data_IF_920750844996
#
_entry.id   IF_920750844996
#
_cell.length_a   1.000
_cell.length_b   1.000
_cell.length_c   1.000
_cell.angle_alpha   90.00
_cell.angle_beta   90.00
_cell.angle_gamma   90.00
#
_symmetry.space_group_name_H-M   'P 1'
#
loop_
_entity.id
_entity.type
_entity.pdbx_description
1 polymer ?
#
# COMPACT_ATOMS: atom_id res chain seq x y z
N UNK A 1 -78.26 11.81 14.00
CA UNK A 1 -76.93 13.24 13.71
C UNK A 1 -75.99 11.83 14.27
N UNK A 2 -75.02 11.60 13.48
CA UNK A 2 -74.04 10.73 13.40
C UNK A 2 -72.87 11.35 13.86
N UNK A 3 -72.16 11.25 14.24
CA UNK A 3 -70.25 11.61 14.74
C UNK A 3 -69.65 10.70 14.00
N UNK A 4 -69.18 11.26 13.19
CA UNK A 4 -67.72 10.53 12.44
C UNK A 4 -66.60 10.84 13.15
N UNK A 5 -65.91 9.97 14.06
CA UNK A 5 -65.01 10.21 14.34
C UNK A 5 -63.68 10.00 13.50
N UNK A 6 -62.50 10.64 13.12
CA UNK A 6 -61.50 10.59 12.05
C UNK A 6 -60.25 8.99 12.72
N UNK A 7 -60.16 8.32 12.58
CA UNK A 7 -58.99 7.64 13.00
C UNK A 7 -57.63 8.36 12.22
N UNK A 8 -57.11 9.13 13.10
CA UNK A 8 -55.49 9.01 12.12
C UNK A 8 -54.84 8.09 12.83
N UNK A 9 -54.62 7.09 11.06
CA UNK A 9 -53.41 6.06 11.34
C UNK A 9 -51.86 6.42 11.13
N UNK A 10 -50.94 6.73 12.24
CA UNK A 10 -49.78 6.57 12.19
C UNK A 10 -48.82 5.94 11.58
N UNK A 11 -48.92 6.34 10.61
CA UNK A 11 -47.80 5.16 9.33
C UNK A 11 -46.10 5.35 9.70
N UNK A 12 -46.03 4.94 11.02
CA UNK A 12 -44.44 4.36 11.07
C UNK A 12 -43.63 3.74 10.17
N UNK A 13 -43.39 4.63 9.38
CA UNK A 13 -42.02 4.06 8.31
C UNK A 13 -40.98 3.82 9.00
N UNK A 14 -40.84 2.33 9.22
CA UNK A 14 -39.19 2.10 9.36
C UNK A 14 -38.60 2.41 8.76
N UNK A 15 -37.90 3.33 8.39
CA UNK A 15 -36.29 3.27 7.79
C UNK A 15 -35.26 1.96 7.65
N UNK A 16 -35.21 1.58 7.22
CA UNK A 16 -34.15 0.37 7.12
C UNK A 16 -33.04 0.94 7.74
N UNK A 17 -32.20 0.81 8.44
CA UNK A 17 -31.17 0.62 8.97
C UNK A 17 -30.31 0.25 8.01
N UNK A 18 -29.77 0.85 6.79
CA UNK A 18 -28.57 0.47 6.46
C UNK A 18 -27.14 0.97 7.35
N UNK A 19 -26.76 -0.58 8.03
CA UNK A 19 -25.47 -0.52 8.19
C UNK A 19 -24.39 0.40 6.98
N UNK A 20 -23.74 1.27 7.91
CA UNK A 20 -22.99 2.60 6.69
C UNK A 20 -21.68 1.64 7.17
N UNK A 21 -20.63 1.13 6.03
CA UNK A 21 -19.62 0.34 5.90
C UNK A 21 -18.45 1.25 7.33
N UNK A 22 -18.04 0.73 8.20
CA UNK A 22 -17.25 0.71 9.27
C UNK A 22 -15.85 0.45 8.93
N UNK A 23 -14.76 1.64 9.07
CA UNK A 23 -13.26 1.23 8.98
C UNK A 23 -13.04 0.54 10.36
N UNK A 24 -12.24 -0.39 10.56
CA UNK A 24 -11.55 -0.58 11.70
C UNK A 24 -9.93 -1.30 11.57
N UNK A 25 -9.31 -0.31 12.30
CA UNK A 25 -8.16 -1.10 12.57
C UNK A 25 -7.29 -1.81 13.61
N UNK A 26 -6.94 -2.76 13.44
CA UNK A 26 -6.36 -3.19 14.63
C UNK A 26 -5.10 -2.79 14.58
N UNK A 27 -3.77 -2.72 13.84
CA UNK A 27 -2.84 -2.08 13.77
C UNK A 27 -2.50 -1.19 12.75
N UNK A 28 -2.02 -0.45 12.87
CA UNK A 28 -0.80 0.04 14.15
C UNK A 28 -2.08 0.92 14.85
N UNK A 29 -1.76 0.55 16.62
CA UNK A 29 -2.65 1.51 17.16
C UNK A 29 -1.95 2.81 17.95
N UNK A 30 -3.03 3.47 18.11
CA UNK A 30 -2.67 4.89 18.76
C UNK A 30 -1.60 4.84 19.74
N UNK A 31 -0.48 6.07 20.04
CA UNK A 31 0.30 5.83 21.32
C UNK A 31 1.56 5.88 20.84
N UNK A 32 2.34 5.53 21.94
CA UNK A 32 3.90 5.37 21.41
C UNK A 32 4.31 3.70 21.46
N UNK A 33 5.07 3.24 20.79
CA UNK A 33 5.78 2.04 20.21
C UNK A 33 7.00 2.09 20.10
N UNK A 34 7.74 0.66 20.17
CA UNK A 34 8.83 0.36 19.90
C UNK A 34 9.29 0.23 19.21
N UNK A 35 10.36 0.62 17.67
CA UNK A 35 9.94 -0.21 16.42
C UNK A 35 10.41 -1.46 16.73
N UNK A 36 10.94 -2.15 15.58
CA UNK A 36 10.19 -3.99 15.27
C UNK A 36 11.83 -4.28 16.06
N UNK A 37 11.39 -5.00 17.47
CA UNK A 37 12.58 -5.77 18.02
C UNK A 37 11.42 -7.58 17.65
N UNK A 38 12.70 -8.25 17.62
CA UNK A 38 12.36 -9.77 17.14
C UNK A 38 11.24 -10.34 16.81
N UNK A 39 11.42 -10.69 14.92
CA UNK A 39 10.02 -10.75 14.40
C UNK A 39 9.50 -10.13 13.57
N UNK A 40 10.20 -8.97 13.20
CA UNK A 40 9.45 -8.15 11.83
C UNK A 40 10.69 -8.76 10.81
N UNK A 41 9.72 -9.89 10.18
CA UNK A 41 10.52 -9.98 8.85
C UNK A 41 10.38 -9.07 8.09
N UNK A 42 11.44 -7.84 7.27
CA UNK A 42 11.62 -7.33 6.58
C UNK A 42 11.71 -7.64 5.06
N UNK A 43 12.62 -8.73 5.13
CA UNK A 43 12.55 -9.90 3.56
C UNK A 43 11.35 -10.98 3.83
N UNK A 44 10.41 -10.60 2.59
CA UNK A 44 9.66 -12.03 2.43
C UNK A 44 10.30 -12.63 1.39
N UNK A 45 10.26 -14.53 1.94
CA UNK A 45 10.40 -15.65 1.00
C UNK A 45 9.37 -15.65 0.31
N UNK A 46 9.48 -15.03 -1.40
CA UNK A 46 9.10 -15.05 -2.38
C UNK A 46 8.57 -16.36 -2.94
N UNK A 47 7.96 -17.34 -3.20
CA UNK A 47 7.92 -18.67 -3.92
C UNK A 47 7.07 -18.21 -5.50
N UNK A 48 7.25 -18.03 -6.35
CA UNK A 48 6.55 -18.19 -7.57
C UNK A 48 5.58 -19.13 -8.08
N UNK A 49 4.68 -18.93 -8.84
CA UNK A 49 4.16 -17.86 -8.97
C UNK A 49 3.27 -17.19 -7.49
N UNK A 50 3.65 -16.03 -7.23
CA UNK A 50 2.93 -15.89 -5.68
C UNK A 50 1.61 -15.51 -6.29
N UNK A 51 0.21 -15.90 -5.45
CA UNK A 51 -1.04 -16.13 -5.88
C UNK A 51 -1.77 -15.33 -4.51
N UNK A 52 -0.94 -14.56 -3.94
CA UNK A 52 -1.55 -13.46 -2.60
C UNK A 52 -0.80 -12.96 -1.93
N UNK A 53 -0.65 -11.46 -1.28
CA UNK A 53 -0.39 -11.09 -0.28
C UNK A 53 -0.07 -11.74 0.33
N UNK A 54 0.38 -12.48 1.36
CA UNK A 54 0.93 -13.24 1.90
C UNK A 54 1.63 -12.38 3.60
N UNK A 55 1.50 -11.55 4.12
CA UNK A 55 2.07 -11.26 5.52
C UNK A 55 3.03 -12.85 6.03
N UNK A 56 4.27 -12.97 6.03
CA UNK A 56 4.21 -14.32 6.79
C UNK A 56 3.61 -14.58 8.35
N UNK A 57 2.90 -15.64 8.57
CA UNK A 57 2.09 -15.97 9.79
C UNK A 57 3.18 -15.46 11.07
N UNK A 58 3.94 -15.65 11.05
CA UNK A 58 5.34 -14.89 12.04
C UNK A 58 5.27 -13.36 11.97
N UNK A 59 4.81 -12.46 10.86
CA UNK A 59 5.39 -11.11 11.12
C UNK A 59 4.77 -10.51 12.43
N UNK A 60 5.52 -9.22 12.60
CA UNK A 60 5.33 -9.10 14.02
C UNK A 60 4.27 -7.32 13.70
N UNK A 61 3.55 -7.54 14.62
CA UNK A 61 2.22 -6.46 14.78
C UNK A 61 3.08 -5.24 13.99
N UNK A 62 4.14 -4.82 14.42
CA UNK A 62 4.83 -3.37 14.77
C UNK A 62 5.13 -3.21 13.34
N UNK A 63 5.10 -3.79 12.51
CA UNK A 63 5.28 -3.85 10.71
C UNK A 63 4.22 -4.53 10.03
N UNK A 64 3.32 -4.27 10.08
CA UNK A 64 2.16 -4.42 9.78
C UNK A 64 0.68 -3.46 9.47
N UNK A 65 0.26 -3.16 8.97
CA UNK A 65 -1.35 -2.06 8.84
C UNK A 65 -2.44 -3.37 8.24
N UNK A 66 -3.22 -3.74 9.65
CA UNK A 66 -4.15 -4.63 9.57
C UNK A 66 -5.59 -4.39 10.32
N UNK A 67 -6.78 -4.26 9.47
CA UNK A 67 -7.95 -4.27 9.75
C UNK A 67 -8.81 -4.83 9.23
N UNK A 68 -10.30 -4.29 9.25
CA UNK A 68 -11.52 -4.83 8.42
C UNK A 68 -12.43 -3.23 7.80
N UNK A 69 -12.52 -3.23 6.61
CA UNK A 69 -13.75 -2.45 6.30
C UNK A 69 -15.22 -3.45 6.33
N UNK A 70 -16.36 -3.09 7.15
CA UNK A 70 -17.73 -4.45 7.28
C UNK A 70 -18.78 -3.94 6.87
N UNK A 71 -19.54 -4.13 6.04
CA UNK A 71 -20.99 -3.81 5.83
C UNK A 71 -20.26 -3.01 4.53
N UNK A 72 -19.65 -3.78 3.69
CA UNK A 72 -19.16 -3.44 2.42
C UNK A 72 -20.68 -3.67 1.07
N UNK A 73 -20.82 -3.28 0.56
CA UNK A 73 -21.58 -3.42 -0.71
C UNK A 73 -21.14 -4.85 -1.40
N UNK A 74 -21.58 -5.66 -2.00
CA UNK A 74 -20.98 -6.58 -3.17
C UNK A 74 -20.40 -6.00 -4.36
N UNK A 75 -21.03 -4.69 -4.73
CA UNK A 75 -20.46 -3.82 -5.81
C UNK A 75 -19.03 -3.55 -5.10
N UNK A 76 -18.76 -3.23 -4.10
CA UNK A 76 -17.67 -2.12 -3.49
C UNK A 76 -16.82 -2.80 -3.15
N UNK A 77 -17.19 -4.03 -2.44
CA UNK A 77 -16.05 -5.51 -2.40
C UNK A 77 -14.73 -5.88 -3.79
N UNK A 78 -15.16 -5.25 -4.53
CA UNK A 78 -14.90 -5.01 -6.32
C UNK A 78 -13.43 -4.27 -6.20
N UNK A 79 -14.07 -2.86 -5.97
CA UNK A 79 -13.04 -1.84 -5.73
C UNK A 79 -12.05 -2.00 -4.24
N UNK A 80 -10.80 -1.23 -5.15
CA UNK A 80 -9.73 -1.13 -3.96
C UNK A 80 -10.21 0.25 -2.47
N UNK A 81 -9.71 -0.23 -1.90
CA UNK A 81 -10.07 0.97 -0.85
C UNK A 81 -9.05 1.86 -0.94
N UNK A 82 -8.34 2.74 0.06
CA UNK A 82 -7.60 3.87 -0.30
C UNK A 82 -6.65 3.61 1.49
N UNK A 83 -5.29 3.42 1.10
CA UNK A 83 -4.33 3.40 2.39
C UNK A 83 -3.63 4.45 2.39
N UNK A 84 -3.57 5.65 3.26
CA UNK A 84 -2.79 6.85 3.28
C UNK A 84 -1.81 6.44 4.73
N UNK A 85 -0.45 6.35 3.88
CA UNK A 85 0.59 6.70 5.49
C UNK A 85 1.44 7.59 5.40
N UNK A 86 1.54 8.18 6.21
CA UNK A 86 2.20 9.99 6.12
C UNK A 86 1.63 10.78 5.08
N UNK A 87 0.66 10.46 4.22
CA UNK A 87 0.34 11.17 3.01
C UNK A 87 0.52 10.62 1.63
N UNK A 88 1.27 9.67 2.01
CA UNK A 88 1.35 9.02 0.98
C UNK A 88 0.46 7.68 0.53
N UNK A 89 -0.31 7.84 -0.53
CA UNK A 89 -2.02 7.32 -0.86
C UNK A 89 -1.61 6.26 -1.87
N UNK A 90 -2.02 5.47 -1.59
CA UNK A 90 -2.20 4.23 -2.10
C UNK A 90 -3.43 2.93 -2.10
N UNK A 91 -3.68 2.64 -3.32
CA UNK A 91 -4.69 1.57 -3.39
C UNK A 91 -4.54 0.65 -2.11
N UNK A 92 -5.85 0.19 -1.50
CA UNK A 92 -5.58 -1.01 -0.46
C UNK A 92 -6.77 -1.92 -0.80
N UNK A 93 -6.36 -3.24 -1.69
CA UNK A 93 -6.90 -4.71 -1.53
C UNK A 93 -7.87 -5.02 -0.31
N UNK A 94 -8.73 -5.53 -0.49
CA UNK A 94 -9.83 -5.43 0.47
C UNK A 94 -9.85 -7.09 0.29
N UNK A 95 -10.20 -8.10 1.31
CA UNK A 95 -10.44 -9.69 1.09
C UNK A 95 -12.12 -9.31 0.75
N UNK A 96 -12.74 -10.56 0.48
CA UNK A 96 -13.79 -11.12 0.17
C UNK A 96 -14.59 -10.94 1.36
N UNK A 97 -14.03 -11.21 2.67
CA UNK A 97 -14.82 -11.03 4.13
C UNK A 97 -14.41 -9.19 4.52
N UNK A 98 -14.07 -8.72 3.90
CA UNK A 98 -13.55 -6.94 4.14
C UNK A 98 -12.24 -6.90 4.87
N UNK A 99 -11.58 -7.88 5.14
CA UNK A 99 -10.06 -8.12 6.10
C UNK A 99 -9.13 -7.19 5.18
N UNK A 100 -8.39 -6.12 5.53
CA UNK A 100 -6.87 -6.25 5.12
C UNK A 100 -6.20 -6.51 5.71
N UNK A 101 -4.71 -6.85 5.52
CA UNK A 101 -3.38 -6.82 6.11
C UNK A 101 -2.13 -6.72 4.74
N UNK A 102 -1.54 -5.82 5.29
CA UNK A 102 -0.59 -5.31 4.54
C UNK A 102 1.24 -5.15 5.64
N UNK A 103 2.35 -5.57 5.15
CA UNK A 103 3.60 -5.43 5.67
C UNK A 103 3.72 -3.71 4.93
N UNK A 104 4.04 -3.51 6.67
CA UNK A 104 4.85 -1.76 6.15
C UNK A 104 5.86 -1.26 7.20
N UNK A 105 6.82 -0.98 6.40
CA UNK A 105 8.09 -0.27 7.75
C UNK A 105 7.99 1.11 7.70
N UNK A 106 7.33 1.32 8.82
CA UNK A 106 7.14 2.84 9.46
C UNK A 106 8.75 3.57 9.67
N UNK A 107 8.76 4.30 9.47
CA UNK A 107 9.89 5.45 10.16
C UNK A 107 9.58 5.76 11.27
N UNK A 108 11.15 6.14 11.90
CA UNK A 108 10.83 6.56 13.62
C UNK A 108 10.42 8.32 13.52
N UNK A 109 10.16 8.20 14.71
CA UNK A 109 9.27 9.56 14.83
C UNK A 109 7.35 9.39 14.59
N UNK A 110 6.82 10.31 14.25
CA UNK A 110 5.26 10.43 14.29
C UNK A 110 5.25 10.24 13.40
N UNK A 111 3.57 9.19 12.66
CA UNK A 111 3.64 8.57 11.71
C UNK A 111 1.97 8.54 12.30
N UNK A 112 1.35 8.76 10.73
CA UNK A 112 -0.27 8.57 10.82
C UNK A 112 -0.41 8.16 9.72
N UNK A 113 -1.28 7.23 9.72
CA UNK A 113 -2.38 5.52 8.81
C UNK A 113 -3.65 5.73 8.60
N UNK A 114 -4.18 6.46 7.74
CA UNK A 114 -5.56 6.43 7.18
C UNK A 114 -6.37 5.14 6.32
N UNK A 115 -6.64 4.35 6.93
CA UNK A 115 -7.87 3.87 5.54
C UNK A 115 -9.36 4.35 5.21
N UNK A 116 -9.66 4.43 3.87
CA UNK A 116 -10.70 4.74 3.69
C UNK A 116 -11.38 3.77 2.80
N UNK A 117 -12.93 3.35 3.20
CA UNK A 117 -13.69 2.79 1.70
C UNK A 117 -13.22 3.07 0.60
N UNK A 118 -13.62 2.08 -0.40
CA UNK A 118 -13.56 2.27 -1.79
C UNK A 118 -14.42 3.12 -2.31
N UNK A 119 -15.78 3.85 -1.76
CA UNK A 119 -16.59 4.87 -1.89
C UNK A 119 -15.91 6.27 -1.17
N UNK A 120 -15.11 5.84 -0.93
CA UNK A 120 -14.35 7.12 -0.21
C UNK A 120 -15.75 7.68 1.13
N UNK A 121 -16.53 7.20 1.46
CA UNK A 121 -17.61 8.02 2.72
C UNK A 121 -16.83 7.63 4.05
N UNK A 122 -16.44 6.49 4.15
CA UNK A 122 -15.86 6.14 5.43
C UNK A 122 -14.71 6.04 5.60
N UNK A 123 -13.77 6.29 6.96
CA UNK A 123 -12.32 6.94 7.01
C UNK A 123 -11.85 6.31 8.30
N UNK A 124 -10.91 5.73 8.88
CA UNK A 124 -10.11 5.56 9.95
C UNK A 124 -8.74 6.10 10.04
N UNK A 125 -8.62 7.02 10.65
CA UNK A 125 -6.70 7.34 11.11
C UNK A 125 -6.66 6.88 12.28
N UNK A 126 -5.37 6.60 12.20
CA UNK A 126 -4.54 6.36 13.79
C UNK A 126 -3.45 7.01 13.78
N UNK A 127 -2.73 7.70 14.83
CA UNK A 127 -1.73 8.30 14.61
C UNK A 127 -0.75 7.80 15.92
N UNK A 128 0.54 7.39 16.10
CA UNK A 128 1.41 7.26 17.00
C UNK A 128 2.97 7.86 16.62
N UNK A 129 3.44 7.36 17.54
CA UNK A 129 4.93 7.62 17.51
C UNK A 129 5.56 6.31 18.07
N UNK A 130 6.52 6.44 16.64
CA UNK A 130 7.16 5.19 16.36
C UNK A 130 8.80 5.52 17.22
N UNK A 131 9.27 5.11 17.96
CA UNK A 131 10.33 5.32 18.94
C UNK A 131 11.95 4.23 18.04
N UNK A 132 11.29 3.49 17.06
CA UNK A 132 12.59 2.92 16.75
C UNK A 132 12.82 1.65 17.42
N UNK A 133 13.83 0.53 17.20
CA UNK A 133 14.27 -0.76 17.67
C UNK A 133 15.79 -0.08 18.19
N UNK A 134 16.44 0.92 17.93
CA UNK A 134 17.94 1.59 17.66
C UNK A 134 18.58 1.44 16.40
N UNK A 135 17.84 1.13 15.30
CA UNK A 135 17.99 1.02 13.87
C UNK A 135 18.16 2.67 13.56
N UNK A 136 18.89 2.48 12.22
CA UNK A 136 19.45 4.04 12.17
C UNK A 136 18.01 4.44 10.68
N UNK A 137 17.18 5.64 11.12
CA UNK A 137 15.96 5.48 9.94
C UNK A 137 16.36 5.80 8.95
N UNK A 138 15.09 4.91 8.09
CA UNK A 138 15.68 5.68 6.55
C UNK A 138 15.76 7.13 6.39
N UNK A 139 16.99 7.28 5.28
CA UNK A 139 16.57 9.13 4.78
C UNK A 139 15.95 9.10 3.47
N UNK A 140 16.39 7.94 2.68
CA UNK A 140 15.66 7.79 1.46
C UNK A 140 14.69 7.18 1.33
N UNK A 141 13.78 6.86 0.48
CA UNK A 141 12.46 6.07 0.26
C UNK A 141 11.82 6.25 -0.80
N UNK A 142 11.71 5.14 -2.02
CA UNK A 142 10.91 5.41 -2.93
C UNK A 142 9.87 4.07 -2.95
N UNK A 143 8.91 4.70 -2.86
CA UNK A 143 7.79 3.57 -2.99
C UNK A 143 6.66 3.38 -4.03
N UNK A 144 6.32 1.92 -4.79
CA UNK A 144 5.48 2.14 -6.18
C UNK A 144 4.51 1.28 -5.45
N UNK A 145 3.23 1.64 -6.01
CA UNK A 145 1.83 1.18 -6.23
C UNK A 145 1.57 1.36 -7.48
N UNK A 146 -0.26 0.52 -7.62
CA UNK A 146 -0.66 0.41 -9.05
C UNK A 146 -1.93 0.40 -8.94
N UNK A 147 -2.75 0.66 -10.06
CA UNK A 147 -3.72 0.99 -10.03
C UNK A 147 -4.82 -0.66 -10.46
N UNK A 148 -4.34 -1.43 -11.19
CA UNK A 148 -4.10 -2.80 -11.68
C UNK A 148 -4.32 -3.90 -10.70
N UNK A 149 -5.58 -4.65 -10.04
CA UNK A 149 -5.23 -5.82 -9.22
C UNK A 149 -4.53 -6.58 -10.13
N UNK A 150 -3.68 -7.82 -9.46
CA UNK A 150 -2.95 -8.93 -10.19
C UNK A 150 -2.25 -8.73 -10.90
N UNK A 151 -1.83 -7.78 -11.14
CA UNK A 151 -0.67 -7.33 -11.60
C UNK A 151 0.81 -7.19 -11.20
N UNK A 152 1.64 -7.09 -11.59
CA UNK A 152 3.10 -7.09 -10.77
C UNK A 152 4.15 -6.09 -11.32
N UNK A 153 4.41 -5.13 -10.84
CA UNK A 153 5.35 -4.35 -11.01
C UNK A 153 6.62 -4.18 -10.39
N UNK A 154 7.74 -4.40 -10.96
CA UNK A 154 9.08 -4.45 -10.02
C UNK A 154 9.21 -3.03 -9.53
N UNK A 155 10.35 -2.16 -8.47
CA UNK A 155 10.83 -1.78 -8.28
C UNK A 155 11.91 -1.65 -8.45
N UNK A 156 12.86 -0.60 -9.21
CA UNK A 156 14.46 -1.07 -9.53
C UNK A 156 15.15 0.68 -9.31
N UNK A 157 16.04 0.59 -8.31
CA UNK A 157 16.87 1.83 -7.94
C UNK A 157 18.43 1.83 -8.15
N UNK A 158 18.66 2.54 -9.28
CA UNK A 158 20.35 2.80 -9.24
C UNK A 158 21.04 3.61 -8.28
N UNK A 159 21.87 2.94 -7.61
CA UNK A 159 22.55 4.46 -6.79
C UNK A 159 23.77 5.00 -7.45
N UNK A 160 24.45 6.14 -6.86
CA UNK A 160 25.44 6.72 -7.62
C UNK A 160 26.63 5.99 -7.61
N UNK A 161 26.99 5.00 -6.67
CA UNK A 161 28.34 3.88 -7.32
C UNK A 161 28.25 3.49 -7.93
N UNK A 162 26.81 3.02 -9.21
CA UNK A 162 26.31 2.03 -9.89
C UNK A 162 25.80 1.12 -9.47
N UNK A 163 25.91 0.69 -8.39
CA UNK A 163 24.86 -0.46 -8.06
C UNK A 163 23.46 -0.58 -8.31
N UNK A 164 22.76 -1.49 -8.00
CA UNK A 164 21.50 -1.85 -8.27
C UNK A 164 20.65 -2.65 -7.77
N UNK A 165 19.73 -2.29 -6.87
CA UNK A 165 18.74 -2.25 -5.92
C UNK A 165 17.17 -3.19 -6.64
N UNK A 166 17.01 -4.14 -7.07
CA UNK A 166 15.87 -4.94 -7.31
C UNK A 166 14.95 -6.26 -7.06
N UNK A 167 14.31 -7.01 -7.26
CA UNK A 167 14.42 -8.30 -6.90
C UNK A 167 15.39 -9.12 -6.58
N UNK A 168 15.56 -9.10 -7.54
CA UNK A 168 17.08 -10.21 -7.71
C UNK A 168 18.29 -9.95 -6.74
N UNK A 169 18.86 -8.61 -6.16
CA UNK A 169 19.29 -8.12 -5.14
C UNK A 169 19.00 -7.11 -4.47
N UNK A 170 18.43 -7.78 -3.49
CA UNK A 170 17.63 -6.85 -2.43
C UNK A 170 18.20 -5.99 -1.56
N UNK A 171 19.33 -5.98 -1.56
CA UNK A 171 20.18 -5.34 0.13
C UNK A 171 21.92 -5.04 -0.68
N UNK A 172 22.55 -3.77 -0.72
CA UNK A 172 23.43 -3.23 -0.98
C UNK A 172 24.17 -3.22 -0.12
N UNK A 173 25.29 -2.99 -0.42
CA UNK A 173 26.70 -2.94 0.96
C UNK A 173 26.41 -1.37 1.21
N UNK A 174 25.97 -0.64 0.02
CA UNK A 174 25.79 0.62 0.12
C UNK A 174 24.74 0.98 1.60
N UNK A 175 23.88 0.41 2.09
CA UNK A 175 22.74 0.06 2.69
C UNK A 175 21.23 0.69 2.05
N UNK A 176 21.64 0.70 0.92
CA UNK A 176 19.96 1.08 -0.35
C UNK A 176 19.75 -0.69 0.30
N UNK A 177 18.17 -1.21 0.61
CA UNK A 177 17.63 -2.57 0.35
C UNK A 177 16.43 -2.19 -0.07
N UNK A 178 15.76 -3.43 -0.81
CA UNK A 178 13.94 -3.54 -0.41
C UNK A 178 13.44 -4.02 0.52
N UNK A 179 12.76 -3.79 0.95
CA UNK A 179 12.29 -3.44 2.39
C UNK A 179 11.28 -4.18 2.45
N UNK A 180 10.05 -3.65 1.68
CA UNK A 180 8.67 -4.46 1.44
C UNK A 180 8.63 -4.98 0.05
N UNK A 181 8.48 -5.85 -0.52
CA UNK A 181 8.39 -6.64 -1.90
C UNK A 181 6.56 -7.07 -2.05
N UNK A 182 5.68 -6.69 -2.47
CA UNK A 182 4.31 -6.98 -2.51
C UNK A 182 4.22 -7.72 -3.99
N UNK A 183 4.22 -8.77 -4.45
CA UNK A 183 4.04 -8.83 -6.14
C UNK A 183 2.78 -9.24 -6.71
N UNK A 184 1.65 -9.26 -5.65
CA UNK A 184 0.23 -8.98 -5.87
C UNK A 184 -0.60 -7.92 -5.64
N UNK A 185 -1.50 -7.67 -6.20
CA UNK A 185 -2.38 -6.47 -5.40
C UNK A 185 -2.33 -5.10 -6.92
N UNK A 186 -1.97 -4.07 -5.18
CA UNK A 186 -1.84 -3.04 -5.68
C UNK A 186 -0.50 -2.65 -5.10
N UNK A 187 0.64 -3.44 -5.03
CA UNK A 187 1.85 -2.95 -4.14
C UNK A 187 1.11 -2.93 -2.48
N UNK A 188 2.35 -1.58 -1.73
CA UNK A 188 3.30 -1.20 -2.49
C UNK A 188 4.56 -2.48 -2.63
N UNK A 189 5.42 -1.63 -3.31
CA UNK A 189 7.22 -2.31 -3.25
C UNK A 189 7.37 -1.01 -2.60
N UNK A 190 8.72 -1.21 -1.74
CA UNK A 190 9.12 0.09 -1.15
C UNK A 190 10.75 -0.54 -1.16
N UNK A 191 11.88 0.82 -1.03
CA UNK A 191 13.18 0.44 -1.70
C UNK A 191 13.51 1.90 -0.44
N UNK A 192 14.42 1.62 0.78
CA UNK A 192 14.90 2.66 1.25
C UNK A 192 16.62 2.49 1.84
N UNK A 193 17.26 3.44 1.88
CA UNK A 193 18.36 3.13 2.19
C UNK A 193 18.48 4.57 3.48
N UNK A 194 18.92 4.02 4.70
CA UNK A 194 18.97 4.98 5.57
C UNK A 194 20.72 5.90 5.77
N UNK A 195 21.61 5.26 5.18
CA UNK A 195 22.95 6.60 4.50
C UNK A 195 22.88 6.37 2.92
N UNK A 196 21.63 7.21 2.26
CA UNK A 196 21.91 7.83 0.79
C UNK A 196 22.90 8.37 0.90
N UNK A 197 23.93 7.82 -0.60
CA UNK A 197 25.07 8.03 -0.53
C UNK A 197 24.66 9.61 -1.88
N UNK A 198 25.50 10.25 -1.67
CA UNK A 198 25.63 11.70 -2.52
C UNK A 198 26.03 11.28 -3.60
N UNK A 199 24.97 12.24 -5.18
CA UNK A 199 25.13 12.30 -6.00
C UNK A 199 23.44 11.73 -7.16
N UNK A 200 23.46 10.83 -8.14
CA UNK A 200 22.54 11.08 -9.13
C UNK A 200 22.18 9.78 -8.56
N UNK A 201 20.56 9.49 -8.49
CA UNK A 201 20.24 8.12 -8.86
C UNK A 201 19.57 8.08 -9.65
N UNK A 202 18.72 6.52 -9.87
CA UNK A 202 17.83 6.63 -11.14
C UNK A 202 16.52 5.70 -10.35
N UNK A 203 15.41 5.85 -10.67
CA UNK A 203 14.87 5.12 -10.17
C UNK A 203 13.52 4.30 -11.82
N UNK A 204 13.75 2.94 -11.52
CA UNK A 204 12.87 2.50 -12.64
C UNK A 204 11.68 1.37 -12.17
N UNK A 205 10.55 1.41 -12.97
CA UNK A 205 9.72 0.30 -12.80
C UNK A 205 9.95 -0.54 -14.07
N UNK A 206 9.91 -2.04 -13.95
CA UNK A 206 9.54 -2.71 -14.72
C UNK A 206 8.10 -3.43 -14.25
N UNK A 207 7.53 -3.84 -16.01
CA UNK A 207 5.86 -4.04 -15.83
C UNK A 207 6.74 -5.89 -15.81
N UNK A 208 6.31 -6.06 -14.76
CA UNK A 208 7.03 -7.57 -15.40
C UNK A 208 6.01 -8.67 -15.86
N UNK A 209 4.27 -7.93 -15.66
CA UNK A 209 3.40 -9.14 -16.07
C UNK A 209 2.07 -9.21 -15.65
N UNK A 210 1.36 -10.02 -15.56
CA UNK A 210 -0.19 -9.82 -14.99
C UNK A 210 -1.53 -9.00 -15.19
N UNK A 211 -2.26 -8.82 -15.04
CA UNK A 211 -3.45 -8.28 -15.03
C UNK A 211 -4.36 -9.18 -16.50
N UNK A 212 -3.96 -10.43 -16.94
CA UNK A 212 -4.77 -11.21 -17.80
C UNK A 212 -5.82 -11.93 -16.99
N UNK A 213 -6.92 -12.19 -18.29
CA UNK A 213 -7.51 -13.50 -17.52
C UNK A 213 -7.97 -14.34 -19.09
N UNK A 214 -7.72 -15.51 -18.87
CA UNK A 214 -7.58 -16.58 -19.87
C UNK A 214 -8.97 -17.14 -19.93
N UNK A 215 -9.88 -17.01 -20.91
CA UNK A 215 -10.51 -18.25 -21.04
C UNK A 215 -9.96 -20.01 -21.22
N UNK A 216 -11.20 -20.62 -21.36
CA UNK A 216 -11.01 -22.24 -21.32
C UNK A 216 -10.61 -22.55 -22.79
N UNK A 217 -10.42 -21.76 -23.92
CA UNK A 217 -10.03 -22.04 -25.34
C UNK A 217 -8.54 -21.33 -24.98
N UNK A 218 -8.13 -20.60 -24.19
CA UNK A 218 -6.81 -19.76 -24.19
C UNK A 218 -6.66 -18.40 -24.79
N UNK A 219 -7.65 -17.97 -25.18
CA UNK A 219 -7.38 -16.31 -25.63
C UNK A 219 -7.38 -15.56 -24.09
N UNK A 220 -6.57 -14.72 -24.17
CA UNK A 220 -6.25 -13.72 -22.83
C UNK A 220 -7.29 -12.47 -23.20
N UNK A 221 -8.06 -12.34 -22.39
CA UNK A 221 -8.33 -10.54 -21.65
C UNK A 221 -8.27 -9.58 -20.59
N UNK A 222 -7.38 -8.23 -21.11
CA UNK A 222 -6.98 -7.58 -20.52
C UNK A 222 -7.75 -7.25 -18.99
N UNK A 223 -8.13 -7.67 -17.53
CA UNK A 223 -8.52 -7.02 -16.69
C UNK A 223 -8.67 -5.59 -16.46
N UNK A 224 -7.94 -4.80 -17.08
CA UNK A 224 -7.50 -3.56 -17.52
C UNK A 224 -6.48 -3.05 -18.51
N UNK A 225 -7.25 -2.35 -19.66
CA UNK A 225 -6.80 -1.77 -20.52
C UNK A 225 -5.20 -0.88 -20.29
N UNK A 226 -4.93 -0.18 -19.53
CA UNK A 226 -4.04 0.48 -18.97
C UNK A 226 -3.62 0.61 -17.59
N UNK A 227 -2.60 -0.11 -16.94
CA UNK A 227 -1.63 -0.23 -15.68
C UNK A 227 -0.92 1.30 -15.46
N UNK A 228 -1.59 1.86 -14.30
CA UNK A 228 -0.66 2.73 -13.79
C UNK A 228 -0.08 2.60 -12.47
N UNK A 229 0.81 2.80 -12.78
CA UNK A 229 2.00 2.97 -11.48
C UNK A 229 1.83 4.58 -10.82
N UNK A 230 1.76 4.29 -9.54
CA UNK A 230 2.53 5.67 -8.85
C UNK A 230 3.57 5.42 -8.12
N UNK A 231 4.23 6.14 -8.00
CA UNK A 231 5.99 6.39 -7.22
C UNK A 231 5.87 7.35 -6.63
N UNK A 232 6.03 7.19 -5.11
CA UNK A 232 6.53 8.26 -4.12
C UNK A 232 7.96 8.59 -3.72
N UNK A 233 8.76 9.23 -4.15
CA UNK A 233 9.93 9.67 -4.04
C UNK A 233 10.10 10.35 -2.42
N UNK A 234 10.65 10.00 -1.59
CA UNK A 234 10.65 10.37 -0.03
C UNK A 234 11.92 10.96 -0.22
N UNK A 235 12.49 11.83 -0.18
CA UNK A 235 14.02 12.34 0.52
C UNK A 235 13.85 13.14 1.72
N UNK A 236 15.14 12.53 3.14
CA UNK A 236 15.25 13.17 3.69
C UNK A 236 14.19 12.96 5.01
N UNK A 237 13.76 11.90 4.66
CA UNK A 237 12.53 11.25 5.48
C UNK A 237 12.58 11.38 7.22
N UNK A 238 11.59 12.34 7.81
CA UNK A 238 11.45 11.95 9.28
C UNK A 238 12.35 13.48 9.91
N UNK A 239 12.76 14.28 8.52
CA UNK A 239 13.94 15.08 9.28
C UNK A 239 12.53 16.64 8.63
N UNK A 240 13.20 17.90 9.21
CA UNK A 240 12.81 18.85 8.59
C UNK A 240 12.79 19.55 7.74
N UNK A 241 14.08 18.35 6.43
CA UNK A 241 14.12 18.62 5.02
C UNK A 241 13.08 17.96 4.46
N UNK A 242 12.46 17.24 4.90
CA UNK A 242 11.85 15.67 4.10
C UNK A 242 11.32 16.63 3.01
N UNK A 243 11.37 15.80 1.86
CA UNK A 243 10.76 16.36 0.31
C UNK A 243 10.12 15.13 0.11
N UNK A 244 8.71 15.09 -0.68
CA UNK A 244 8.15 14.30 -1.12
C UNK A 244 7.46 14.55 -2.76
N UNK A 245 7.67 13.61 -3.30
CA UNK A 245 7.30 14.14 -4.71
C UNK A 245 6.72 13.13 -5.28
N UNK A 246 5.53 12.84 -6.14
CA UNK A 246 5.13 11.75 -6.64
C UNK A 246 4.95 12.02 -8.06
N UNK A 247 4.89 10.79 -8.73
CA UNK A 247 4.57 10.19 -10.32
C UNK A 247 3.80 9.41 -10.58
N UNK A 248 2.90 9.75 -11.58
CA UNK A 248 2.10 8.32 -12.23
C UNK A 248 2.79 8.25 -13.51
N UNK A 249 2.74 7.03 -13.63
CA UNK A 249 3.61 6.13 -15.14
C UNK A 249 3.04 5.26 -15.49
N UNK A 250 1.84 5.30 -16.91
CA UNK A 250 1.38 4.49 -17.63
C UNK A 250 2.25 3.33 -17.90
N UNK A 251 1.79 2.13 -17.47
CA UNK A 251 2.88 0.93 -18.05
C UNK A 251 2.09 0.45 -19.29
N UNK A 252 2.51 0.27 -20.70
CA UNK A 252 2.47 -0.17 -21.63
C UNK A 252 2.76 -1.48 -21.81
N UNK A 253 3.56 -2.05 -22.02
CA UNK A 253 4.09 -3.33 -22.37
C UNK A 253 4.10 -4.15 -21.47
N UNK A 254 3.95 -5.33 -20.93
CA UNK A 254 5.20 -6.12 -20.14
C UNK A 254 6.18 -6.29 -20.29
N UNK A 255 7.60 -6.79 -20.15
CA UNK A 255 9.21 -6.74 -19.96
C UNK A 255 9.48 -5.27 -19.35
N UNK A 256 8.49 -4.39 -20.35
CA UNK A 256 8.90 -2.71 -20.46
C UNK A 256 9.89 -2.19 -19.23
N UNK A 257 10.97 -1.86 -18.92
CA UNK A 257 11.65 -1.45 -18.13
C UNK A 257 11.66 0.35 -18.54
N UNK A 258 10.99 1.24 -17.60
CA UNK A 258 10.85 2.74 -17.51
C UNK A 258 11.24 3.47 -16.70
N UNK A 259 12.86 4.32 -17.03
CA UNK A 259 12.70 5.03 -16.18
C UNK A 259 12.05 5.74 -15.79
N UNK A 260 11.51 6.26 -14.61
CA UNK A 260 10.69 7.11 -14.12
C UNK A 260 11.29 8.21 -13.86
N UNK A 261 12.38 9.04 -12.91
CA UNK A 261 13.03 9.48 -12.46
C UNK A 261 14.74 9.51 -12.06
N UNK A 262 15.02 10.44 -12.77
CA UNK A 262 16.37 10.74 -12.29
C UNK A 262 16.19 12.07 -11.10
N UNK A 263 17.30 11.62 -10.13
CA UNK A 263 17.57 12.93 -9.21
C UNK A 263 18.49 12.73 -8.46
N UNK A 264 19.25 14.21 -7.86
CA UNK A 264 20.35 13.83 -7.11
C UNK A 264 20.16 14.41 -5.79
N UNK A 265 20.86 13.25 -4.72
CA UNK A 265 20.42 13.20 -3.34
C UNK A 265 21.86 14.44 -2.94
N UNK A 266 21.31 14.92 -1.77
CA UNK A 266 21.99 16.43 -1.40
C UNK A 266 23.59 15.77 -0.45
#
# INVERSE_FOLDING_TARGET
MALITPRIALCLTLLPLCALAEVKLDTPRSGWRVGGGDGAQFMQEVNYPASSVNSAANQADTARIKGAISALRKDESKAPGRLVVNGTSMPLKIDEDGGFDRPFVFPAGSNNVEVRSPDGSQRRRVQFYNNGSGETPARLRVVLSWDSDNTDLDLHLVTPDGEHVWYGNRSLANGAALDVDVTTGYGPEMIASATPLKGQYLVYVNYYGGGYSYDEEGASEAGQILTTGQITLITEEGTVNEKQESFLVPMRTPGELTLVKSFSYP
#
